data_IF_852840293417
#
_entry.id   IF_852840293417
#
_cell.length_a   1.000
_cell.length_b   1.000
_cell.length_c   1.000
_cell.angle_alpha   90.00
_cell.angle_beta   90.00
_cell.angle_gamma   90.00
#
_symmetry.space_group_name_H-M   'P 1'
#
loop_
_entity.id
_entity.type
_entity.pdbx_description
1 polymer ?
#
# COMPACT_ATOMS: atom_id res chain seq x y z
N UNK A 1 11.01 -9.02 14.40
CA UNK A 1 11.44 -8.44 12.99
C UNK A 1 10.94 -9.40 11.83
N UNK A 2 9.98 -9.16 11.53
CA UNK A 2 9.24 -9.51 10.02
C UNK A 2 9.63 -9.85 8.65
N UNK A 3 9.39 -10.38 7.76
CA UNK A 3 10.32 -10.43 6.38
C UNK A 3 9.80 -8.74 6.10
N UNK A 4 10.54 -8.10 5.08
CA UNK A 4 10.42 -7.16 3.87
C UNK A 4 9.96 -7.93 2.77
N UNK A 5 8.84 -7.32 2.35
CA UNK A 5 7.89 -7.59 0.92
C UNK A 5 8.52 -7.12 -0.16
N UNK A 6 8.60 -5.85 -0.08
CA UNK A 6 9.09 -4.77 -1.20
C UNK A 6 10.06 -3.79 -0.88
N UNK A 7 10.80 -3.59 -1.64
CA UNK A 7 11.86 -2.71 -1.44
C UNK A 7 11.80 -1.47 -2.70
N UNK A 8 11.51 -0.32 -2.86
CA UNK A 8 11.67 0.10 -3.52
C UNK A 8 12.42 1.18 -3.83
N UNK A 9 13.59 1.93 -4.62
CA UNK A 9 13.89 3.51 -4.50
C UNK A 9 12.96 4.46 -5.13
N UNK A 10 12.57 5.84 -4.34
CA UNK A 10 11.89 6.44 -4.37
C UNK A 10 12.54 7.95 -4.82
N UNK A 11 12.33 8.61 -5.77
CA UNK A 11 12.78 10.36 -6.21
C UNK A 11 11.99 10.82 -5.65
N UNK A 12 11.88 11.81 -4.60
CA UNK A 12 11.30 13.01 -4.02
C UNK A 12 11.66 14.55 -4.83
N UNK A 13 12.13 14.38 -5.87
CA UNK A 13 12.95 15.91 -6.51
C UNK A 13 13.93 16.38 -5.67
N UNK A 14 14.77 17.41 -6.45
CA UNK A 14 15.87 17.70 -6.14
C UNK A 14 16.06 18.29 -4.51
N UNK A 15 14.86 19.26 -3.30
CA UNK A 15 14.80 19.42 -2.71
C UNK A 15 15.14 18.22 -1.31
N UNK A 16 14.73 17.23 -1.34
CA UNK A 16 14.51 15.70 -0.73
C UNK A 16 15.41 14.68 -1.37
N UNK A 17 16.10 14.57 -2.37
CA UNK A 17 16.36 14.03 -3.06
C UNK A 17 15.71 12.72 -2.87
N UNK A 18 17.20 11.33 -3.23
CA UNK A 18 16.77 9.76 -3.26
C UNK A 18 16.75 9.44 -1.88
N UNK A 19 15.70 8.20 -1.36
CA UNK A 19 15.17 7.85 -0.67
C UNK A 19 15.03 6.79 -1.13
N UNK A 20 15.46 5.07 -0.18
CA UNK A 20 14.93 3.98 -0.38
C UNK A 20 13.72 3.84 0.54
N UNK A 21 12.59 2.71 0.34
CA UNK A 21 11.32 2.53 1.11
C UNK A 21 11.26 1.40 1.04
N UNK A 22 11.18 0.50 2.51
CA UNK A 22 10.50 -0.74 2.40
C UNK A 22 9.06 -0.83 3.19
N UNK A 23 8.65 -1.89 3.06
CA UNK A 23 7.40 -2.15 3.40
C UNK A 23 7.57 -4.40 4.17
N UNK A 24 6.89 -4.06 5.47
CA UNK A 24 7.52 -5.54 5.92
C UNK A 24 5.98 -6.09 6.64
N UNK A 25 5.86 -7.09 6.98
CA UNK A 25 4.97 -8.00 7.29
C UNK A 25 4.60 -7.66 8.94
N UNK A 26 5.56 -6.75 9.57
CA UNK A 26 5.51 -6.38 10.78
C UNK A 26 4.50 -5.35 10.47
N UNK A 27 3.61 -4.21 9.54
CA UNK A 27 3.37 -3.78 9.46
C UNK A 27 3.55 -2.03 9.12
N UNK A 28 4.97 -2.03 8.88
CA UNK A 28 5.93 -0.86 8.79
C UNK A 28 6.31 -0.66 7.62
N UNK A 29 6.04 0.77 7.28
CA UNK A 29 7.04 1.12 5.70
C UNK A 29 7.60 2.15 6.62
N UNK A 30 8.77 1.77 6.23
CA UNK A 30 10.12 2.37 6.78
C UNK A 30 11.03 3.21 5.18
N UNK A 31 11.25 4.61 5.62
CA UNK A 31 12.35 5.32 4.89
C UNK A 31 13.62 5.04 5.45
N UNK A 32 14.62 4.76 3.97
CA UNK A 32 16.16 4.56 4.75
C UNK A 32 16.61 5.72 3.87
N UNK A 33 17.68 6.39 4.60
CA UNK A 33 18.45 7.96 4.52
C UNK A 33 19.82 7.17 4.04
N UNK A 34 20.66 7.14 3.19
CA UNK A 34 22.08 7.22 3.35
C UNK A 34 23.20 8.63 3.44
N UNK A 35 22.77 9.38 3.81
CA UNK A 35 23.08 10.98 3.55
C UNK A 35 24.39 10.82 4.72
N UNK A 36 24.03 10.27 5.93
CA UNK A 36 24.64 10.99 7.22
C UNK A 36 25.25 9.17 7.56
N UNK A 37 25.48 8.23 7.09
CA UNK A 37 25.19 6.94 7.44
C UNK A 37 23.84 6.31 7.11
N UNK A 38 23.68 4.76 7.61
CA UNK A 38 22.49 4.39 7.50
C UNK A 38 21.06 4.85 8.75
N UNK A 39 20.21 5.64 8.18
CA UNK A 39 19.67 6.31 9.32
C UNK A 39 17.90 5.84 8.60
N UNK A 40 17.23 5.48 9.65
CA UNK A 40 15.84 5.01 9.17
C UNK A 40 15.05 5.30 9.86
N UNK A 41 13.52 5.74 9.17
CA UNK A 41 12.58 6.35 9.85
C UNK A 41 10.84 5.75 9.59
N UNK A 42 10.10 5.20 10.59
CA UNK A 42 9.13 5.01 9.52
C UNK A 42 7.93 6.10 8.86
N UNK A 43 7.91 5.80 8.26
CA UNK A 43 6.95 6.08 7.12
C UNK A 43 4.89 6.07 7.46
N UNK A 44 4.54 5.04 8.13
CA UNK A 44 3.63 4.50 8.43
C UNK A 44 3.00 3.16 9.20
N UNK A 45 2.47 3.00 10.20
CA UNK A 45 2.85 1.86 10.87
C UNK A 45 1.29 1.67 10.48
N UNK A 46 0.72 0.38 9.41
CA UNK A 46 -0.51 0.00 9.19
C UNK A 46 -1.31 -0.59 10.39
N UNK A 47 -2.49 0.04 10.32
CA UNK A 47 -3.55 -1.05 11.44
C UNK A 47 -4.65 -1.30 10.41
N UNK A 48 -4.97 -2.14 11.18
CA UNK A 48 -6.07 -3.58 10.50
C UNK A 48 -7.19 -1.95 10.67
N UNK A 49 -8.25 -2.18 9.42
CA UNK A 49 -9.47 -1.37 9.54
C UNK A 49 -10.68 -2.41 9.25
N UNK A 50 -11.67 -2.56 10.09
CA UNK A 50 -12.85 -3.09 9.65
C UNK A 50 -13.42 -2.71 8.50
N UNK A 51 -13.95 -3.10 6.83
CA UNK A 51 -14.65 -2.67 6.06
C UNK A 51 -16.13 -1.90 6.55
N UNK A 52 -16.80 -0.90 6.36
CA UNK A 52 -17.59 -0.29 6.86
C UNK A 52 -19.14 -1.40 7.31
N UNK A 53 -19.21 -2.83 6.53
CA UNK A 53 -20.30 -3.49 6.42
C UNK A 53 -20.01 -4.77 7.09
N UNK A 54 -18.74 -4.67 7.83
CA UNK A 54 -18.84 -6.26 8.64
C UNK A 54 -18.88 -6.17 9.99
N UNK A 55 -19.58 -6.71 10.78
CA UNK A 55 -19.87 -6.52 12.18
C UNK A 55 -18.27 -7.36 13.27
N UNK A 56 -17.75 -6.68 13.64
CA UNK A 56 -16.56 -6.98 14.39
C UNK A 56 -16.69 -8.24 15.56
N UNK A 57 -16.19 -9.05 15.23
CA UNK A 57 -16.50 -10.24 16.56
C UNK A 57 -14.87 -10.00 17.19
N UNK A 58 -15.04 -10.07 18.03
CA UNK A 58 -14.51 -9.21 19.54
C UNK A 58 -13.45 -10.16 19.92
N UNK A 59 -12.02 -10.88 18.87
CA UNK A 59 -11.15 -11.38 19.44
C UNK A 59 -9.51 -10.66 19.11
N UNK A 60 -8.73 -11.47 19.67
CA UNK A 60 -7.55 -10.54 20.19
C UNK A 60 -7.12 -10.39 18.63
N UNK A 61 -7.40 -8.71 18.20
CA UNK A 61 -6.93 -7.84 16.67
C UNK A 61 -5.87 -8.34 17.07
N UNK A 62 -4.78 -8.59 16.14
CA UNK A 62 -3.50 -7.97 16.29
C UNK A 62 -3.60 -6.69 15.29
N UNK A 63 -3.61 -5.55 15.89
CA UNK A 63 -3.64 -4.15 15.57
C UNK A 63 -3.02 -3.28 14.38
N UNK A 64 -1.95 -4.61 14.31
CA UNK A 64 -1.50 -3.83 12.99
C UNK A 64 -1.43 -4.72 12.19
N UNK A 65 -1.77 -4.21 10.65
CA UNK A 65 -1.68 -4.96 9.08
C UNK A 65 -0.60 -5.56 8.72
N UNK A 66 -0.59 -6.35 8.09
CA UNK A 66 0.74 -7.17 7.53
C UNK A 66 0.88 -6.27 5.83
N UNK A 67 2.04 -5.54 5.78
CA UNK A 67 2.25 -4.93 4.20
C UNK A 67 2.93 -5.27 3.73
N UNK A 68 2.61 -5.65 2.57
CA UNK A 68 3.06 -6.80 1.22
C UNK A 68 3.43 -6.37 -0.26
N UNK A 69 2.94 -4.62 -0.24
CA UNK A 69 3.24 -4.24 -1.47
C UNK A 69 2.70 -2.36 -1.24
N UNK A 70 3.78 -1.82 -2.10
CA UNK A 70 3.16 -0.27 -2.00
C UNK A 70 3.68 0.28 -3.33
N UNK A 71 3.21 1.26 -3.36
CA UNK A 71 3.56 2.42 -4.71
C UNK A 71 3.42 4.03 -4.51
N UNK A 72 4.03 4.87 -4.97
CA UNK A 72 4.59 5.69 -4.77
C UNK A 72 3.42 6.65 -6.01
N UNK A 73 2.77 7.91 -5.76
CA UNK A 73 2.25 8.75 -7.37
C UNK A 73 3.11 9.35 -7.70
N UNK A 74 2.96 9.30 -9.07
CA UNK A 74 4.28 9.83 -10.21
C UNK A 74 3.96 11.44 -10.16
N UNK A 75 2.72 11.96 -9.38
CA UNK A 75 3.00 13.75 -9.88
C UNK A 75 3.27 14.22 -8.21
N UNK A 76 3.39 13.54 -6.95
CA UNK A 76 3.24 13.82 -6.04
C UNK A 76 3.81 12.43 -5.13
N UNK A 77 5.07 12.55 -4.96
CA UNK A 77 6.16 11.92 -3.96
C UNK A 77 5.63 11.58 -2.67
N UNK A 78 4.76 12.96 -1.94
CA UNK A 78 4.21 12.62 -0.95
C UNK A 78 3.12 11.40 -0.35
N UNK A 79 2.97 10.83 -1.24
CA UNK A 79 1.36 10.71 -1.51
C UNK A 79 1.72 8.64 -2.28
N UNK A 80 1.33 7.63 -1.32
CA UNK A 80 1.70 6.52 -1.48
C UNK A 80 0.32 5.61 -1.48
N UNK A 81 0.17 4.37 -2.12
CA UNK A 81 -0.87 3.40 -1.91
C UNK A 81 0.11 2.17 -0.70
N UNK A 82 -0.33 1.59 -0.44
CA UNK A 82 -0.14 0.11 0.81
C UNK A 82 -1.09 -1.11 0.46
N UNK A 83 -0.56 -2.02 -0.03
CA UNK A 83 -1.69 -2.86 -0.19
C UNK A 83 -1.01 -4.35 0.98
N UNK A 84 -2.40 -4.79 1.87
CA UNK A 84 -2.04 -5.63 3.07
C UNK A 84 -2.06 -7.08 2.78
N UNK A 85 -2.19 -8.27 3.42
CA UNK A 85 -2.38 -9.17 3.69
C UNK A 85 -4.11 -9.64 3.76
N UNK A 86 -4.40 -8.62 4.19
CA UNK A 86 -6.10 -8.48 4.52
C UNK A 86 -7.14 -8.14 3.13
N UNK A 87 -6.12 -8.13 2.37
CA UNK A 87 -6.78 -7.25 0.88
C UNK A 87 -7.19 -5.94 1.19
N UNK A 88 -7.20 -4.89 2.03
CA UNK A 88 -7.06 -3.78 2.17
C UNK A 88 -5.78 -2.66 1.28
N UNK A 89 -6.24 -1.87 0.90
CA UNK A 89 -5.45 -0.92 0.36
C UNK A 89 -5.32 0.26 1.14
N UNK A 90 -4.56 1.19 1.69
CA UNK A 90 -4.58 2.31 2.36
C UNK A 90 -3.40 3.59 1.80
N UNK A 91 -3.96 4.17 1.34
CA UNK A 91 -3.73 5.84 0.90
C UNK A 91 -2.91 6.50 2.22
N UNK A 92 -1.43 6.75 1.68
CA UNK A 92 -0.91 7.08 3.02
C UNK A 92 0.02 8.28 2.30
N UNK A 93 0.84 9.42 3.12
CA UNK A 93 1.68 10.20 3.25
C UNK A 93 2.58 9.75 4.00
N UNK A 94 3.86 10.30 2.97
CA UNK A 94 4.85 10.19 3.89
C UNK A 94 5.11 11.53 5.21
N UNK A 95 4.26 12.28 5.39
CA UNK A 95 3.93 13.69 6.40
C UNK A 95 3.09 13.03 7.10
N UNK A 96 2.87 11.87 7.67
CA UNK A 96 1.54 11.14 8.71
C UNK A 96 1.90 9.88 8.64
N UNK A 97 2.21 9.67 9.64
CA UNK A 97 2.30 8.14 10.03
C UNK A 97 1.58 7.35 10.81
N UNK A 98 0.90 7.35 11.04
CA UNK A 98 -0.19 7.17 12.19
C UNK A 98 -1.64 7.12 12.02
N UNK A 99 -2.51 7.60 10.56
CA UNK A 99 -3.57 8.11 10.34
C UNK A 99 -3.77 7.31 8.07
N UNK A 100 -4.35 6.68 8.07
CA UNK A 100 -4.24 6.53 6.43
C UNK A 100 -5.42 7.74 6.18
N UNK A 101 -4.86 7.95 4.91
CA UNK A 101 -5.27 9.32 3.83
C UNK A 101 -6.75 8.53 3.80
N UNK A 102 -6.96 7.41 2.91
CA UNK A 102 -8.24 6.77 2.74
C UNK A 102 -8.06 5.20 2.58
N UNK A 103 -8.99 4.50 2.83
CA UNK A 103 -9.29 2.97 2.88
C UNK A 103 -9.97 2.65 1.91
N UNK A 104 -9.57 1.28 0.77
CA UNK A 104 -9.92 0.81 -0.41
C UNK A 104 -10.06 -0.35 0.15
N UNK A 105 -11.78 -0.59 0.00
CA UNK A 105 -11.90 -1.84 0.53
C UNK A 105 -12.49 -2.61 -1.34
N UNK A 106 -11.78 -4.08 -1.07
CA UNK A 106 -12.96 -4.57 -2.57
C UNK A 106 -11.94 -5.96 -2.69
N UNK A 107 -10.65 -6.19 -2.47
CA UNK A 107 -9.95 -7.15 -2.42
C UNK A 107 -10.66 -8.35 -1.60
N UNK A 108 -10.75 -9.24 -1.75
CA UNK A 108 -10.97 -10.95 -0.58
C UNK A 108 -9.91 -11.73 -0.39
N UNK A 109 -8.73 -10.87 -0.97
CA UNK A 109 -7.36 -11.71 -0.38
C UNK A 109 -6.57 -10.80 -0.50
N UNK A 110 -4.91 -11.32 -0.11
CA UNK A 110 -4.01 -10.35 0.01
C UNK A 110 -3.54 -9.69 -1.18
N UNK A 111 -3.05 -8.30 -1.60
CA UNK A 111 -2.73 -7.65 -2.52
C UNK A 111 -1.63 -7.94 -3.03
N UNK A 112 -0.93 -8.34 -3.19
CA UNK A 112 0.71 -8.97 -3.93
C UNK A 112 1.57 -7.66 -4.79
N UNK A 113 0.42 -7.01 -5.39
CA UNK A 113 0.93 -5.50 -6.03
C UNK A 113 0.52 -4.62 -6.39
N UNK A 114 0.78 -3.16 -6.36
CA UNK A 114 0.32 -2.34 -7.04
C UNK A 114 1.06 -1.02 -7.76
N UNK A 115 0.62 -1.36 -8.62
CA UNK A 115 0.98 0.07 -9.79
C UNK A 115 0.30 1.58 -9.69
N UNK A 116 0.91 2.78 -9.46
CA UNK A 116 0.52 3.47 -10.03
C UNK A 116 0.45 4.09 -11.41
N UNK A 117 -0.68 4.69 -11.97
CA UNK A 117 -0.53 4.88 -13.34
C UNK A 117 0.26 6.01 -13.73
N UNK A 118 1.30 5.81 -14.80
CA UNK A 118 2.52 6.60 -14.97
C UNK A 118 1.72 8.20 -15.99
N UNK A 119 0.49 7.20 -16.43
CA UNK A 119 0.26 8.81 -17.16
C UNK A 119 -1.56 9.48 -16.46
N UNK A 120 -1.73 8.95 -15.42
CA UNK A 120 -3.10 9.59 -14.71
C UNK A 120 -2.40 9.51 -13.17
N UNK A 121 -2.49 10.46 -12.99
CA UNK A 121 -2.15 10.82 -10.98
C UNK A 121 -3.34 10.18 -10.22
N UNK A 122 -4.29 9.98 -11.15
CA UNK A 122 -5.63 9.73 -10.21
C UNK A 122 -5.89 8.46 -10.33
N UNK A 123 -5.36 7.67 -10.58
CA UNK A 123 -5.38 6.43 -10.87
C UNK A 123 -4.42 5.20 -10.88
N UNK A 124 -4.76 3.85 -9.90
CA UNK A 124 -3.84 2.67 -9.57
C UNK A 124 -4.51 1.84 -10.30
N UNK A 125 -3.84 0.65 -10.14
CA UNK A 125 -3.69 -0.76 -10.57
C UNK A 125 -3.24 -1.87 -8.92
N UNK A 126 -4.34 -2.64 -9.09
CA UNK A 126 -4.26 -3.47 -7.87
C UNK A 126 -3.81 -5.03 -8.53
N UNK A 127 -3.32 -6.36 -7.90
CA UNK A 127 -3.08 -7.41 -8.31
C UNK A 127 -2.95 -8.55 -6.58
N UNK A 128 -4.23 -9.30 -6.84
CA UNK A 128 -4.34 -9.47 -5.66
C UNK A 128 -4.36 -11.65 -5.85
N UNK A 129 -4.69 -12.34 -4.67
CA UNK A 129 -4.78 -13.60 -4.36
C UNK A 129 -6.18 -14.08 -4.73
N UNK A 130 -7.15 -13.00 -4.54
CA UNK A 130 -8.69 -13.34 -4.94
C UNK A 130 -8.86 -13.36 -6.58
N UNK A 131 -7.65 -13.47 -7.55
CA UNK A 131 -7.82 -13.70 -9.14
C UNK A 131 -8.30 -12.58 -9.51
N UNK A 132 -8.60 -11.27 -8.90
CA UNK A 132 -8.52 -10.14 -9.96
C UNK A 132 -7.46 -9.39 -9.49
N UNK A 133 -7.53 -8.39 -11.00
CA UNK A 133 -6.94 -7.09 -10.71
C UNK A 133 -7.86 -5.96 -11.02
N UNK A 134 -7.75 -5.20 -10.23
CA UNK A 134 -8.57 -3.87 -9.76
C UNK A 134 -8.13 -2.32 -10.07
N UNK A 135 -8.85 -1.76 -11.02
CA UNK A 135 -8.71 -0.18 -11.35
C UNK A 135 -9.31 0.67 -10.12
N UNK A 136 -8.45 1.39 -9.96
CA UNK A 136 -8.82 2.21 -8.70
C UNK A 136 -8.59 3.66 -9.16
N UNK A 137 -9.71 4.65 -8.69
CA UNK A 137 -9.52 6.19 -8.93
C UNK A 137 -9.38 6.62 -7.61
N UNK A 138 -8.27 7.27 -7.09
CA UNK A 138 -8.09 7.99 -5.48
C UNK A 138 -9.05 8.45 -5.43
N UNK A 139 -10.15 9.37 -5.74
CA UNK A 139 -11.31 10.08 -5.55
C UNK A 139 -12.36 9.22 -4.94
N UNK A 140 -12.54 8.19 -5.19
CA UNK A 140 -13.70 7.12 -5.26
C UNK A 140 -13.55 5.93 -4.36
N UNK A 141 -14.41 5.89 -3.41
CA UNK A 141 -14.20 4.75 -2.18
C UNK A 141 -13.88 3.23 -3.40
N UNK A 142 -15.28 2.82 -3.71
CA UNK A 142 -14.98 1.66 -4.98
C UNK A 142 -14.07 1.73 -6.21
N UNK A 143 -13.65 0.39 -6.51
CA UNK A 143 -12.54 0.06 -7.60
C UNK A 143 -14.13 0.96 -9.01
N UNK A 144 -12.83 1.40 -9.75
CA UNK A 144 -14.09 1.42 -11.27
C UNK A 144 -13.66 0.51 -12.19
N UNK A 145 -12.71 -0.16 -12.51
CA UNK A 145 -13.20 -1.75 -12.94
C UNK A 145 -12.55 -3.10 -12.59
N UNK A 146 -13.12 -4.03 -12.37
CA UNK A 146 -12.06 -5.33 -11.53
C UNK A 146 -12.10 -6.10 -13.21
N UNK A 147 -11.24 -6.72 -13.15
CA UNK A 147 -10.82 -7.99 -14.07
C UNK A 147 -10.64 -8.93 -13.51
N UNK A 148 -11.28 -10.32 -13.88
CA UNK A 148 -10.97 -11.45 -13.42
C UNK A 148 -9.78 -12.46 -14.23
N UNK A 149 -9.32 -12.86 -13.40
CA UNK A 149 -8.27 -14.17 -14.25
C UNK A 149 -9.22 -14.85 -13.79
N UNK A 150 -9.32 -15.96 -15.03
CA UNK A 150 -10.16 -17.27 -14.95
C UNK A 150 -9.16 -18.70 -14.76
N UNK A 151 -7.81 -18.54 -14.66
CA UNK A 151 -6.90 -19.48 -14.39
C UNK A 151 -5.87 -19.65 -13.36
N UNK A 152 -5.66 -19.06 -12.55
CA UNK A 152 -5.02 -18.28 -11.10
C UNK A 152 -4.98 -16.95 -10.59
N UNK A 153 -4.09 -16.93 -9.64
CA UNK A 153 -4.32 -15.77 -8.98
C UNK A 153 -3.31 -15.04 -8.97
N UNK A 154 -3.21 -13.22 -9.38
CA UNK A 154 -2.58 -12.76 -9.29
C UNK A 154 -1.04 -12.14 -9.26
N UNK A 155 -0.04 -12.28 -9.31
CA UNK A 155 0.75 -11.80 -8.55
C UNK A 155 1.59 -10.88 -8.81
N UNK A 156 1.48 -9.90 -10.35
CA UNK A 156 1.97 -9.05 -10.61
C UNK A 156 1.31 -8.38 -11.96
N UNK A 157 1.21 -6.94 -11.93
CA UNK A 157 0.69 -6.15 -13.39
C UNK A 157 1.62 -5.43 -13.69
#
# INVERSE_FOLDING_TARGET
TDPVWQVKWVDHGPERGEALVSISTDGRVTQWSMKKGLEHADLMVLKRVTAPNVQEEAGIISRRASGLCFDFCVTDSTMYVAGTEDGHIHKCSVSYNEQHLENYFGHSGPVYKLRWSPFDANTFLSASADWSVKLWNQERPNAVFTFQSTTDYVSDI
#
